data_IF_734762415678
#
_entry.id   IF_734762415678
#
_cell.length_a   1.000
_cell.length_b   1.000
_cell.length_c   1.000
_cell.angle_alpha   90.00
_cell.angle_beta   90.00
_cell.angle_gamma   90.00
#
_symmetry.space_group_name_H-M   'P 1'
#
loop_
_entity.id
_entity.type
_entity.pdbx_description
1 polymer ?
#
# COMPACT_ATOMS: atom_id res chain seq x y z
N UNK A 1 7.73 -9.81 0.82
CA UNK A 1 7.93 -9.11 -0.59
C UNK A 1 7.48 -7.64 -0.35
N UNK A 2 8.79 -6.98 -1.09
CA UNK A 2 8.43 -5.40 -0.72
C UNK A 2 8.21 -4.65 -2.53
N UNK A 3 7.45 -3.73 -2.04
CA UNK A 3 7.73 -2.75 -3.06
C UNK A 3 8.71 -1.16 -3.01
N UNK A 4 8.81 -0.59 -4.32
CA UNK A 4 9.75 0.33 -4.20
C UNK A 4 8.60 1.32 -4.11
N UNK A 5 8.53 2.43 -4.13
CA UNK A 5 7.73 4.01 -4.28
C UNK A 5 9.24 4.57 -4.61
N UNK A 6 8.81 5.16 -5.65
CA UNK A 6 10.04 6.04 -6.07
C UNK A 6 9.18 7.43 -6.44
N UNK A 7 9.71 8.79 -5.80
CA UNK A 7 9.37 10.26 -6.44
C UNK A 7 10.12 10.51 -7.47
N UNK A 8 9.87 11.19 -8.42
CA UNK A 8 10.55 11.34 -9.71
C UNK A 8 10.55 12.88 -9.68
N UNK A 9 10.23 13.49 -8.75
CA UNK A 9 11.10 15.26 -8.58
C UNK A 9 12.50 15.05 -7.94
N UNK A 10 12.66 14.14 -6.95
CA UNK A 10 13.86 14.43 -6.05
C UNK A 10 14.53 13.28 -6.31
N UNK A 11 14.01 12.01 -6.73
CA UNK A 11 14.85 10.42 -6.90
C UNK A 11 14.75 9.96 -5.22
N UNK A 12 13.92 10.46 -4.87
CA UNK A 12 14.03 9.65 -3.40
C UNK A 12 13.31 8.48 -3.52
N UNK A 13 13.97 7.24 -2.92
CA UNK A 13 13.36 5.93 -2.71
C UNK A 13 12.68 5.12 -1.61
N UNK A 14 11.29 4.55 -1.29
CA UNK A 14 10.74 4.45 -0.12
C UNK A 14 10.29 2.99 -0.44
N UNK A 15 10.43 1.85 0.33
CA UNK A 15 10.65 0.53 0.62
C UNK A 15 9.50 0.53 1.30
N UNK A 16 8.12 -0.43 0.68
CA UNK A 16 6.85 -0.76 1.80
C UNK A 16 6.65 -2.38 1.57
N UNK A 17 6.65 -2.90 2.54
CA UNK A 17 6.18 -4.03 2.56
C UNK A 17 4.72 -4.60 1.76
N UNK A 18 4.76 -5.85 1.46
CA UNK A 18 3.67 -6.35 0.90
C UNK A 18 2.68 -7.44 2.13
N UNK A 19 1.25 -7.01 2.11
CA UNK A 19 0.47 -8.22 3.30
C UNK A 19 -0.22 -8.88 2.16
N UNK A 20 0.48 -10.15 2.48
CA UNK A 20 0.07 -11.36 1.75
C UNK A 20 -1.31 -11.99 2.32
N UNK A 21 -2.22 -12.22 1.16
CA UNK A 21 -3.76 -12.91 1.31
C UNK A 21 -3.36 -14.23 1.03
N UNK A 22 -4.59 -15.09 1.82
CA UNK A 22 -4.59 -16.51 1.82
C UNK A 22 -5.43 -16.60 -0.06
N UNK A 23 -6.00 -15.92 -0.25
CA UNK A 23 -6.65 -15.92 -1.69
C UNK A 23 -6.66 -14.91 -2.40
N UNK A 24 -6.82 -14.18 -3.54
CA UNK A 24 -6.39 -13.12 -3.89
C UNK A 24 -4.99 -12.07 -4.43
N UNK A 25 -5.45 -10.81 -4.38
CA UNK A 25 -3.71 -10.24 -4.71
C UNK A 25 -3.18 -9.88 -3.28
N UNK A 26 -2.19 -9.48 -3.51
CA UNK A 26 -1.13 -8.89 -2.42
C UNK A 26 -1.43 -7.43 -2.29
N UNK A 27 -1.64 -6.88 -0.94
CA UNK A 27 -2.12 -5.46 -0.68
C UNK A 27 -0.57 -5.08 -0.35
N UNK A 28 -0.02 -3.79 -0.68
CA UNK A 28 0.90 -2.68 -0.30
C UNK A 28 0.32 -2.29 1.42
N UNK A 29 1.22 -2.43 2.41
CA UNK A 29 1.07 -1.61 3.27
C UNK A 29 1.35 -0.01 3.59
N UNK A 30 0.58 0.93 3.24
CA UNK A 30 0.56 2.46 3.06
C UNK A 30 0.53 2.97 4.71
N UNK A 31 0.52 1.68 5.25
CA UNK A 31 -0.17 2.08 6.95
C UNK A 31 1.34 3.76 7.21
N UNK A 32 2.14 3.87 6.97
CA UNK A 32 3.35 4.91 7.25
C UNK A 32 3.69 5.65 5.60
N UNK A 33 2.65 5.73 4.57
CA UNK A 33 3.02 5.95 3.87
C UNK A 33 3.21 7.72 4.06
N UNK A 34 2.28 8.47 4.47
CA UNK A 34 2.46 9.58 5.05
C UNK A 34 3.74 10.50 6.06
N UNK A 35 3.51 9.46 6.92
CA UNK A 35 4.74 9.67 7.52
C UNK A 35 5.87 9.41 7.12
N UNK A 36 6.78 8.71 6.34
CA UNK A 36 7.75 8.22 5.86
C UNK A 36 8.04 9.08 4.50
N UNK A 37 7.23 9.59 3.62
CA UNK A 37 6.75 10.55 2.29
C UNK A 37 6.13 11.82 2.05
N UNK A 38 5.77 12.43 3.05
CA UNK A 38 4.42 13.16 2.79
C UNK A 38 3.40 12.88 1.69
N UNK A 39 3.55 11.89 1.19
CA UNK A 39 1.72 11.74 0.32
C UNK A 39 0.70 10.93 0.76
N UNK A 40 -0.19 11.17 0.37
CA UNK A 40 -1.49 11.24 0.48
C UNK A 40 -1.65 9.62 -0.70
N UNK A 41 -2.19 8.11 -0.59
CA UNK A 41 -3.29 7.84 -1.41
C UNK A 41 -4.47 8.47 -1.68
N UNK A 42 -4.40 8.65 -2.83
CA UNK A 42 -5.59 9.24 -3.71
C UNK A 42 -6.57 7.97 -4.20
N UNK A 43 -7.30 7.85 -3.73
CA UNK A 43 -8.41 6.20 -4.21
C UNK A 43 -9.70 6.49 -4.07
N UNK A 44 -10.51 7.50 -4.82
CA UNK A 44 -11.95 7.45 -4.64
C UNK A 44 -12.61 6.39 -4.65
N UNK A 45 -13.52 6.16 -3.86
CA UNK A 45 -14.48 4.89 -3.50
C UNK A 45 -13.19 3.39 -2.87
N UNK A 46 -12.49 3.78 -2.36
CA UNK A 46 -11.30 2.54 -2.34
C UNK A 46 -11.12 1.63 -2.82
N UNK A 47 -11.28 1.47 -4.51
CA UNK A 47 -11.64 0.21 -5.05
C UNK A 47 -10.49 -0.51 -5.24
N UNK A 48 -8.97 0.57 -4.84
CA UNK A 48 -7.98 -0.27 -4.80
C UNK A 48 -7.13 -0.53 -3.60
N UNK A 49 -8.22 -0.28 -2.25
CA UNK A 49 -7.49 0.09 -0.75
C UNK A 49 -8.10 -1.09 -0.16
N UNK A 50 -6.92 -1.92 0.23
CA UNK A 50 -7.51 -2.77 1.15
C UNK A 50 -7.82 -2.49 2.79
N UNK A 51 -9.16 -2.31 3.06
CA UNK A 51 -9.00 -1.49 4.39
C UNK A 51 -9.48 -2.41 5.60
N UNK A 52 -9.07 -3.93 5.39
CA UNK A 52 -9.08 -4.68 6.62
C UNK A 52 -8.62 -5.90 6.03
N UNK A 53 -8.06 -6.34 7.26
CA UNK A 53 -7.91 -8.17 7.01
C UNK A 53 -9.34 -9.07 7.29
N UNK A 54 -9.96 -9.64 6.35
CA UNK A 54 -11.23 -10.67 6.78
C UNK A 54 -10.96 -12.23 6.62
N UNK A 55 -11.32 -12.66 7.14
CA UNK A 55 -11.57 -14.18 7.37
C UNK A 55 -13.32 -14.75 6.75
N UNK A 56 -13.32 -14.06 6.91
CA UNK A 56 -14.90 -14.59 6.85
C UNK A 56 -15.63 -14.53 5.45
N UNK A 57 -15.34 -14.05 4.68
CA UNK A 57 -15.85 -14.03 3.17
C UNK A 57 -14.53 -13.42 2.05
N UNK A 58 -14.79 -13.75 0.90
CA UNK A 58 -13.74 -13.82 0.15
C UNK A 58 -14.09 -13.85 -1.47
#
# INVERSE_FOLDING_TARGET
MSVTLINNENNERYEFETIESTRGPKAVDFSKLFETTGFFSYDPGYSSTAGCQSKISY
#
